data_IF_364254334514
#
_entry.id   IF_364254334514
#
_cell.length_a   1.000
_cell.length_b   1.000
_cell.length_c   1.000
_cell.angle_alpha   90.00
_cell.angle_beta   90.00
_cell.angle_gamma   90.00
#
_symmetry.space_group_name_H-M   'P 1'
#
loop_
_entity.id
_entity.type
_entity.pdbx_description
1 polymer ?
#
# COMPACT_ATOMS: atom_id res chain seq x y z
N UNK A 1 0.43 13.69 -29.35
CA UNK A 1 2.00 13.81 -28.79
C UNK A 1 2.07 14.22 -27.33
N UNK A 2 1.73 15.73 -27.30
CA UNK A 2 1.65 15.98 -25.97
C UNK A 2 0.67 15.58 -24.44
N UNK A 3 -0.17 14.72 -25.11
CA UNK A 3 -1.08 14.50 -23.65
C UNK A 3 -0.59 13.05 -23.48
N UNK A 4 -0.03 11.63 -24.45
CA UNK A 4 0.01 10.90 -23.92
C UNK A 4 0.96 10.65 -23.29
N UNK A 5 2.05 11.65 -23.33
CA UNK A 5 3.48 12.05 -22.62
C UNK A 5 2.77 12.40 -20.92
N UNK A 6 2.18 13.24 -21.31
CA UNK A 6 1.47 13.71 -19.74
C UNK A 6 0.38 12.29 -19.03
N UNK A 7 0.20 12.01 -19.59
CA UNK A 7 -0.92 10.89 -18.88
C UNK A 7 0.32 9.56 -18.48
N UNK A 8 1.42 9.51 -19.72
CA UNK A 8 2.18 8.33 -19.09
C UNK A 8 3.06 8.75 -17.48
N UNK A 9 3.65 10.05 -17.84
CA UNK A 9 4.23 10.77 -16.52
C UNK A 9 3.26 10.60 -15.08
N UNK A 10 2.07 11.14 -15.51
CA UNK A 10 1.31 11.29 -14.51
C UNK A 10 0.88 9.31 -13.44
N UNK A 11 1.06 8.77 -14.48
CA UNK A 11 0.91 7.29 -13.99
C UNK A 11 1.90 7.36 -12.90
N UNK A 12 3.29 7.35 -13.85
CA UNK A 12 4.91 7.12 -13.45
C UNK A 12 4.62 7.68 -11.75
N UNK A 13 4.28 8.85 -11.82
CA UNK A 13 4.06 9.78 -10.37
C UNK A 13 3.30 8.82 -9.48
N UNK A 14 1.84 7.93 -9.86
CA UNK A 14 1.10 7.79 -9.16
C UNK A 14 1.96 6.34 -8.40
N UNK A 15 2.31 5.40 -9.77
CA UNK A 15 3.11 4.44 -9.43
C UNK A 15 3.98 4.31 -8.05
N UNK A 16 4.73 5.66 -7.94
CA UNK A 16 6.17 5.83 -7.17
C UNK A 16 5.29 6.24 -5.79
N UNK A 17 3.90 7.15 -5.96
CA UNK A 17 3.41 7.21 -4.74
C UNK A 17 2.57 6.37 -4.12
N UNK A 18 1.90 5.27 -5.13
CA UNK A 18 1.49 4.37 -4.21
C UNK A 18 2.46 2.98 -3.41
N UNK A 19 3.29 2.70 -4.11
CA UNK A 19 4.48 2.04 -3.81
C UNK A 19 5.09 2.75 -2.83
N UNK A 20 5.17 3.72 -2.16
CA UNK A 20 5.94 4.90 -0.85
C UNK A 20 5.12 4.28 0.12
N UNK A 21 3.95 4.71 -0.21
CA UNK A 21 2.55 4.52 0.64
C UNK A 21 2.50 3.29 1.06
N UNK A 22 2.48 2.50 0.08
CA UNK A 22 2.30 0.90 0.46
C UNK A 22 3.56 0.37 1.26
N UNK A 23 4.71 0.46 0.85
CA UNK A 23 5.80 0.29 1.77
C UNK A 23 6.27 0.70 3.12
N UNK A 24 5.41 1.90 3.56
CA UNK A 24 5.63 2.45 4.59
C UNK A 24 4.00 1.66 5.53
N UNK A 25 3.23 1.44 4.77
CA UNK A 25 2.20 0.60 5.52
C UNK A 25 2.60 -0.71 6.08
N UNK A 26 3.25 -1.41 5.11
CA UNK A 26 3.69 -3.42 5.48
C UNK A 26 4.93 -2.91 6.28
N UNK A 27 5.61 -1.79 6.37
CA UNK A 27 6.75 -1.72 7.54
C UNK A 27 6.06 -1.49 8.42
N UNK A 28 4.82 -0.66 8.62
CA UNK A 28 4.27 -0.39 10.38
C UNK A 28 3.78 -1.85 10.61
N UNK A 29 2.89 -2.20 9.66
CA UNK A 29 2.31 -3.94 9.93
C UNK A 29 3.12 -4.72 10.53
N UNK A 30 4.17 -4.50 10.31
CA UNK A 30 5.64 -5.46 10.29
C UNK A 30 5.93 -5.50 11.69
N UNK A 31 6.10 -4.34 11.73
CA UNK A 31 6.66 -3.86 13.48
C UNK A 31 5.49 -4.64 14.09
N UNK A 32 3.91 -3.88 14.29
CA UNK A 32 2.98 -4.01 14.94
C UNK A 32 3.10 -5.47 15.08
N UNK A 33 2.72 -6.66 13.77
CA UNK A 33 2.86 -7.84 14.19
C UNK A 33 4.08 -8.38 15.17
N UNK A 34 5.29 -7.81 15.07
CA UNK A 34 6.40 -8.79 16.06
C UNK A 34 5.50 -8.01 17.33
N UNK A 35 5.45 -6.91 17.46
CA UNK A 35 4.91 -6.85 18.86
C UNK A 35 4.00 -7.01 19.83
N UNK A 36 2.81 -7.59 18.92
CA UNK A 36 2.07 -8.14 19.29
C UNK A 36 1.59 -9.99 19.35
N UNK A 37 2.47 -10.51 18.15
CA UNK A 37 3.04 -11.73 18.09
C UNK A 37 3.01 -12.58 19.48
N UNK A 38 3.48 -12.01 19.98
CA UNK A 38 4.06 -12.61 21.72
C UNK A 38 2.44 -12.99 22.73
N UNK A 39 1.58 -11.51 22.49
CA UNK A 39 0.81 -11.19 23.72
C UNK A 39 -0.61 -12.40 23.11
N UNK A 40 -0.39 -13.39 22.71
CA UNK A 40 -1.68 -14.29 22.08
C UNK A 40 -2.32 -13.53 20.52
N UNK A 41 -2.49 -14.25 19.60
CA UNK A 41 -3.28 -14.00 18.15
C UNK A 41 -4.88 -13.50 18.68
N UNK A 42 -5.02 -12.10 18.89
CA UNK A 42 -6.44 -11.94 18.87
C UNK A 42 -6.06 -11.10 17.96
N UNK A 43 -7.73 -10.82 17.27
CA UNK A 43 -8.35 -10.70 16.02
C UNK A 43 -7.58 -9.41 15.37
N UNK A 44 -7.50 -8.50 15.87
CA UNK A 44 -6.52 -7.58 15.48
C UNK A 44 -4.75 -8.07 14.68
N UNK A 45 -4.30 -9.14 15.32
CA UNK A 45 -2.84 -9.44 14.87
C UNK A 45 -3.54 -10.33 13.55
N UNK A 46 -4.26 -11.12 13.41
CA UNK A 46 -5.45 -11.82 12.54
C UNK A 46 -5.45 -10.78 11.12
N UNK A 47 -6.54 -9.58 11.68
CA UNK A 47 -6.01 -8.40 10.70
C UNK A 47 -4.86 -8.13 10.13
N UNK A 48 -4.08 -7.61 11.32
CA UNK A 48 -3.00 -7.03 10.55
C UNK A 48 -2.19 -7.86 9.48
N UNK A 49 -1.93 -9.63 10.11
CA UNK A 49 -1.85 -10.44 8.86
C UNK A 49 -2.26 -10.04 7.68
N UNK A 50 -3.50 -10.16 7.34
CA UNK A 50 -4.48 -10.30 5.86
C UNK A 50 -4.02 -8.86 5.48
N UNK A 51 -4.01 -7.56 6.18
CA UNK A 51 -4.02 -6.45 5.80
C UNK A 51 -1.98 -6.08 5.44
N UNK A 52 -1.20 -7.07 5.84
CA UNK A 52 0.26 -6.74 5.35
C UNK A 52 0.10 -8.02 3.99
N UNK A 53 -0.42 -8.81 3.91
CA UNK A 53 -0.13 -9.58 3.08
C UNK A 53 -0.72 -8.95 1.61
N UNK A 54 -1.99 -8.32 1.70
CA UNK A 54 -2.52 -7.36 0.39
C UNK A 54 -1.93 -6.27 0.19
N UNK A 55 -1.17 -5.63 1.33
CA UNK A 55 -0.14 -4.74 1.09
C UNK A 55 0.92 -5.38 -0.23
N UNK A 56 2.05 -6.52 0.57
CA UNK A 56 2.75 -7.24 -0.30
C UNK A 56 2.54 -7.73 -1.64
N UNK A 57 1.08 -8.01 -1.60
CA UNK A 57 0.81 -8.22 -3.17
C UNK A 57 0.93 -7.26 -4.15
N UNK A 58 0.20 -5.78 -3.58
CA UNK A 58 -0.10 -4.69 -4.83
C UNK A 58 1.52 -4.37 -5.15
N UNK A 59 2.38 -4.82 -3.47
CA UNK A 59 3.85 -4.17 -3.87
C UNK A 59 4.41 -5.59 -5.13
N UNK A 60 4.23 -6.48 -4.90
CA UNK A 60 4.83 -6.71 -5.86
C UNK A 60 4.39 -6.68 -7.79
N UNK A 61 3.03 -6.51 -7.47
CA UNK A 61 2.55 -6.09 -9.03
C UNK A 61 2.88 -4.27 -9.46
N UNK A 62 3.21 -3.56 -8.76
CA UNK A 62 3.72 -2.25 -8.70
C UNK A 62 5.39 -2.29 -8.94
N UNK A 63 6.25 -3.22 -8.17
CA UNK A 63 8.10 -3.88 -8.69
C UNK A 63 7.74 -4.40 -10.16
N UNK A 64 7.23 -5.38 -10.51
CA UNK A 64 7.42 -6.48 -11.70
C UNK A 64 6.15 -6.66 -12.10
N UNK A 65 4.85 -6.32 -11.97
CA UNK A 65 3.66 -6.29 -12.94
C UNK A 65 4.14 -5.45 -14.22
N UNK A 66 3.07 -5.75 -15.31
CA UNK A 66 3.02 -5.23 -16.86
C UNK A 66 2.54 -3.48 -16.58
N UNK A 67 2.53 -3.17 -17.60
CA UNK A 67 1.85 -1.95 -17.30
C UNK A 67 0.54 -1.66 -17.47
N UNK A 68 0.41 -2.58 -17.30
CA UNK A 68 -1.61 -3.12 -17.34
C UNK A 68 -1.68 -3.06 -15.93
N UNK A 69 -1.40 -4.07 -15.05
CA UNK A 69 -1.52 -4.43 -14.13
C UNK A 69 -1.03 -3.58 -12.92
N UNK A 70 0.02 -3.12 -13.28
CA UNK A 70 0.10 -1.70 -12.46
C UNK A 70 -0.71 -0.16 -12.36
N UNK A 71 -1.22 0.10 -13.52
CA UNK A 71 -2.22 0.68 -14.00
C UNK A 71 -3.35 0.43 -12.81
N UNK A 72 -4.16 -0.83 -12.85
CA UNK A 72 -5.01 -1.30 -12.47
C UNK A 72 -4.71 -0.95 -10.78
N UNK A 73 -3.91 -1.49 -10.09
CA UNK A 73 -3.59 -1.44 -8.92
C UNK A 73 -3.26 0.44 -8.47
N UNK A 74 -2.72 1.06 -9.30
CA UNK A 74 -3.01 2.76 -9.29
C UNK A 74 -4.09 2.99 -9.15
N UNK A 75 -5.11 2.75 -10.07
CA UNK A 75 -6.33 2.91 -10.38
C UNK A 75 -7.13 2.79 -8.76
N UNK A 76 -7.47 1.31 -8.39
CA UNK A 76 -7.98 1.08 -7.65
C UNK A 76 -7.44 1.58 -5.77
N UNK A 77 -5.88 2.15 -6.10
CA UNK A 77 -5.28 2.29 -4.69
C UNK A 77 -6.01 4.21 -4.49
N UNK A 78 -6.11 4.79 -5.65
CA UNK A 78 -6.48 6.34 -5.88
C UNK A 78 -7.73 6.41 -5.99
N UNK A 79 -8.55 5.60 -6.05
CA UNK A 79 -10.09 5.90 -6.38
C UNK A 79 -10.66 5.51 -4.34
N UNK A 80 -11.83 6.49 -4.14
CA UNK A 80 -12.50 6.08 -3.06
C UNK A 80 -11.86 6.65 -1.73
N UNK A 81 -10.46 7.50 -1.93
CA UNK A 81 -9.36 7.85 -0.73
C UNK A 81 -8.78 7.05 -0.36
N UNK A 82 -8.57 5.67 -0.85
CA UNK A 82 -7.64 4.24 0.16
C UNK A 82 -6.84 4.90 0.36
N UNK A 83 -5.81 5.69 -1.12
CA UNK A 83 -4.61 5.64 -0.61
C UNK A 83 -4.54 6.94 0.78
N UNK A 84 -5.64 7.59 1.20
CA UNK A 84 -5.60 8.50 2.02
C UNK A 84 -5.95 8.01 3.61
N UNK A 85 -6.99 6.60 3.46
CA UNK A 85 -7.01 5.89 4.46
C UNK A 85 -5.90 5.09 4.90
N UNK A 86 -5.06 4.32 3.80
CA UNK A 86 -3.23 4.09 4.85
C UNK A 86 -3.12 5.30 5.72
N UNK A 87 -2.41 6.26 4.82
CA UNK A 87 -2.00 7.34 5.22
C UNK A 87 -2.09 7.57 6.44
N UNK A 88 -3.09 7.74 6.61
CA UNK A 88 -4.34 8.09 8.54
C UNK A 88 -3.54 6.83 8.86
N UNK A 89 -3.68 5.55 8.88
CA UNK A 89 -3.60 4.23 9.32
C UNK A 89 -2.40 3.94 10.03
N UNK A 90 -1.31 4.67 9.08
CA UNK A 90 0.48 4.84 9.77
C UNK A 90 0.47 5.74 10.36
N UNK A 91 -0.39 7.05 10.27
CA UNK A 91 -0.13 8.00 11.30
C UNK A 91 -0.34 7.84 12.80
N UNK A 92 -1.55 6.73 12.33
CA UNK A 92 -2.23 6.50 14.16
C UNK A 92 -1.55 5.56 14.51
N UNK A 93 -0.91 4.65 14.05
CA UNK A 93 -0.13 3.42 14.12
C UNK A 93 1.60 4.02 15.07
N UNK A 94 1.84 4.69 13.95
CA UNK A 94 3.20 5.34 14.68
C UNK A 94 3.07 6.09 16.01
N UNK A 95 1.73 6.50 16.07
CA UNK A 95 1.71 7.36 17.17
C UNK A 95 1.38 6.49 18.85
N UNK A 96 0.80 5.47 18.30
CA UNK A 96 0.74 4.19 19.47
C UNK A 96 1.83 3.68 19.91
#
# INVERSE_FOLDING_TARGET
>A
MVQEEAEAQQLRENERLCFSVLSNYARVLRRWKVQYAAKAPDKRFVEACQKLDEAEYYLDILCAGDSHERAEVVSYLLVDGRLDKLKETINGRNAA
#
